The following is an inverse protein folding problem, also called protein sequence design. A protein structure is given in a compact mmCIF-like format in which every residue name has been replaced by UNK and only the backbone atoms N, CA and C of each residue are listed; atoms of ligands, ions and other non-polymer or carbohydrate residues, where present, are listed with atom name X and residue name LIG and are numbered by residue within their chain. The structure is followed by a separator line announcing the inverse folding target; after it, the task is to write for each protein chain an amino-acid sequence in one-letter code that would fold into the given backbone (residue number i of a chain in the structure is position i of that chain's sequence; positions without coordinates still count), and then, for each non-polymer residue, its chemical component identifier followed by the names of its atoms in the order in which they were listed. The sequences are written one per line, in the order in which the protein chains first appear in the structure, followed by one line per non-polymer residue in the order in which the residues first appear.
data_IF_539114637987
#
_entry.id   IF_539114637987
#
_cell.length_a   1.000
_cell.length_b   1.000
_cell.length_c   1.000
_cell.angle_alpha   90.00
_cell.angle_beta   90.00
_cell.angle_gamma   90.00
#
_symmetry.space_group_name_H-M   'P 1'
#
loop_
_entity.id
_entity.type
_entity.pdbx_description
1 polymer ?
#
# COMPACT_ATOMS: atom_id res chain seq x y z
N UNK A 1 -12.55 -17.69 -3.55
CA UNK A 1 -12.77 -17.26 -1.96
C UNK A 1 -11.62 -15.93 -1.48
N UNK A 2 -13.11 -15.40 -1.33
CA UNK A 2 -12.15 -13.87 -1.16
C UNK A 2 -11.34 -13.83 0.38
N UNK A 3 -11.69 -14.30 1.07
CA UNK A 3 -11.02 -14.44 2.33
C UNK A 3 -9.57 -14.88 2.14
N UNK A 4 -8.78 -15.48 1.36
CA UNK A 4 -7.42 -15.66 1.49
C UNK A 4 -7.17 -14.76 0.66
N UNK A 5 -6.03 -13.62 1.75
CA UNK A 5 -5.72 -12.48 1.13
C UNK A 5 -4.09 -12.49 0.40
N UNK A 6 -3.49 -12.20 -0.52
CA UNK A 6 -2.32 -12.33 -0.71
C UNK A 6 -1.50 -10.75 -0.68
N UNK A 7 -1.07 -10.83 0.66
CA UNK A 7 0.08 -9.85 1.15
C UNK A 7 1.09 -9.98 0.80
N UNK A 8 2.24 -11.03 0.32
CA UNK A 8 3.46 -10.50 -0.13
C UNK A 8 4.11 -12.25 -0.81
N UNK A 9 2.94 -12.99 -1.02
CA UNK A 9 3.54 -14.44 -1.70
C UNK A 9 4.86 -15.16 -1.35
N UNK A 10 5.32 -14.79 0.17
CA UNK A 10 6.85 -15.05 0.52
C UNK A 10 6.67 -15.66 1.77
N UNK A 11 5.21 -15.93 2.39
CA UNK A 11 5.24 -17.10 3.17
C UNK A 11 5.55 -16.02 4.59
N UNK A 12 5.49 -14.89 4.52
CA UNK A 12 6.11 -13.68 5.72
C UNK A 12 4.67 -13.05 6.53
N UNK A 13 3.81 -12.91 6.06
CA UNK A 13 2.53 -11.95 6.76
C UNK A 13 1.63 -12.54 7.30
N UNK A 14 1.12 -13.86 6.69
CA UNK A 14 0.07 -14.31 7.21
C UNK A 14 -1.03 -14.19 6.71
N UNK A 15 -1.50 -12.91 5.75
CA UNK A 15 -2.87 -12.83 5.28
C UNK A 15 -3.35 -13.79 4.74
N UNK A 16 -2.49 -14.85 3.95
CA UNK A 16 -3.09 -16.18 3.64
C UNK A 16 -3.73 -17.21 4.26
N UNK A 17 -3.43 -16.87 5.69
CA UNK A 17 -3.61 -18.42 6.29
C UNK A 17 -5.01 -19.05 6.09
N UNK A 18 -4.64 -20.34 5.95
CA UNK A 18 -5.78 -21.43 5.77
C UNK A 18 -5.49 -22.81 6.80
N UNK A 19 -6.55 -23.60 7.38
CA UNK A 19 -6.36 -24.62 8.34
C UNK A 19 -6.29 -25.51 7.34
N UNK A 20 -5.55 -26.62 7.19
CA UNK A 20 -4.78 -27.65 7.06
C UNK A 20 -5.19 -28.80 7.69
N UNK A 21 -6.00 -29.65 7.66
CA UNK A 21 -6.39 -30.54 8.89
C UNK A 21 -6.31 -29.89 10.00
N UNK A 22 -6.82 -28.90 10.34
CA UNK A 22 -7.40 -28.28 11.48
C UNK A 22 -5.94 -27.20 12.04
N UNK A 23 -4.52 -27.27 11.44
CA UNK A 23 -3.64 -26.67 11.52
C UNK A 23 -3.26 -24.84 11.03
N UNK A 24 -2.88 -23.91 11.38
CA UNK A 24 -3.00 -22.67 10.49
C UNK A 24 -1.85 -22.78 9.86
N UNK A 25 -1.72 -22.73 8.53
CA UNK A 25 -0.77 -22.82 7.09
C UNK A 25 -1.06 -21.64 5.94
N UNK A 26 0.32 -21.01 5.85
CA UNK A 26 0.39 -20.18 4.78
C UNK A 26 -0.01 -20.29 3.28
N UNK A 27 -1.55 -19.99 2.95
CA UNK A 27 -1.62 -20.54 1.44
C UNK A 27 -0.32 -20.38 0.18
N UNK A 28 0.37 -19.36 0.62
CA UNK A 28 1.23 -19.10 -0.54
C UNK A 28 2.50 -19.91 -0.40
N UNK A 29 2.53 -21.05 0.77
CA UNK A 29 3.93 -21.90 1.17
C UNK A 29 3.79 -23.11 0.21
N UNK A 30 2.75 -23.86 0.72
CA UNK A 30 2.95 -25.30 -0.03
C UNK A 30 2.58 -25.71 -1.63
N UNK A 31 3.13 -26.59 -2.45
CA UNK A 31 2.52 -26.80 -3.60
C UNK A 31 1.27 -27.61 -3.30
N UNK A 32 0.42 -26.98 -4.41
CA UNK A 32 -0.77 -27.71 -4.63
C UNK A 32 -0.78 -29.77 -4.51
N UNK A 33 0.13 -29.97 -5.15
CA UNK A 33 0.32 -31.41 -4.61
C UNK A 33 0.55 -31.78 -3.76
N UNK A 34 0.97 -31.24 -2.47
CA UNK A 34 1.27 -31.54 -1.47
C UNK A 34 -0.02 -31.62 -0.79
N UNK A 35 -1.34 -30.95 -0.95
CA UNK A 35 -2.41 -30.69 -0.25
C UNK A 35 -3.62 -31.77 -1.21
N UNK A 36 -3.11 -32.49 -1.51
CA UNK A 36 -3.76 -33.79 -2.26
C UNK A 36 -4.80 -34.28 -0.80
N UNK A 37 -5.43 -34.94 -0.77
CA UNK A 37 -6.21 -35.59 0.28
C UNK A 37 -6.47 -35.10 1.48
N UNK A 38 -5.92 -33.26 1.76
CA UNK A 38 -5.84 -32.94 2.91
C UNK A 38 -7.12 -32.12 2.59
N UNK A 39 -7.46 -31.79 4.36
CA UNK A 39 -8.90 -31.37 4.14
C UNK A 39 -8.03 -29.56 4.81
N UNK A 40 -8.94 -28.77 3.59
CA UNK A 40 -8.80 -27.24 3.98
C UNK A 40 -10.00 -26.76 4.05
N UNK A 41 -9.96 -25.29 4.74
CA UNK A 41 -11.32 -24.98 5.71
C UNK A 41 -10.29 -23.34 5.78
N UNK A 42 -11.40 -22.41 4.83
CA UNK A 42 -10.79 -21.17 4.85
C UNK A 42 -12.15 -20.59 6.04
N UNK A 43 -12.56 -19.09 6.16
CA UNK A 43 -13.42 -18.32 6.86
C UNK A 43 -15.12 -18.67 6.07
N UNK A 44 -14.84 -19.00 4.95
CA UNK A 44 -16.36 -19.55 4.10
C UNK A 44 -16.56 -20.54 4.56
N UNK A 45 -15.55 -21.76 5.34
CA UNK A 45 -15.78 -22.90 5.09
C UNK A 45 -16.47 -22.70 6.87
N UNK A 46 -16.29 -22.09 7.71
CA UNK A 46 -17.04 -21.87 9.20
C UNK A 46 -18.45 -21.69 9.42
N UNK A 47 -19.04 -22.83 10.68
CA UNK A 47 -20.28 -22.64 10.36
C UNK A 47 -20.80 -21.41 11.19
N UNK A 48 -22.07 -21.12 10.69
CA UNK A 48 -23.02 -19.66 10.71
C UNK A 48 -22.40 -19.69 12.18
N UNK A 49 -22.54 -20.26 12.94
CA UNK A 49 -22.28 -19.73 14.42
C UNK A 49 -21.08 -19.55 14.91
N UNK A 50 -19.97 -20.09 14.29
CA UNK A 50 -18.26 -19.82 14.43
C UNK A 50 -18.39 -18.40 13.66
N UNK A 51 -19.03 -17.77 12.75
CA UNK A 51 -18.85 -16.68 11.74
C UNK A 51 -19.67 -15.43 12.73
N UNK A 52 -20.78 -15.84 13.39
CA UNK A 52 -21.23 -15.10 13.99
C UNK A 52 -20.47 -14.65 15.28
N UNK A 53 -20.02 -15.65 16.25
CA UNK A 53 -19.07 -15.72 17.34
C UNK A 53 -18.23 -14.33 16.73
N UNK A 54 -16.99 -14.82 15.40
CA UNK A 54 -15.98 -14.32 15.45
C UNK A 54 -16.72 -12.39 15.06
N UNK A 55 -17.61 -12.62 14.72
CA UNK A 55 -17.73 -11.20 14.18
C UNK A 55 -18.18 -10.58 14.90
N UNK A 56 -18.84 -10.78 16.19
CA UNK A 56 -19.22 -10.26 17.61
C UNK A 56 -18.27 -10.14 18.28
N UNK A 57 -17.19 -10.85 18.59
CA UNK A 57 -15.94 -10.90 19.05
C UNK A 57 -15.17 -9.83 18.55
N UNK A 58 -15.01 -9.57 17.43
CA UNK A 58 -14.05 -8.85 17.02
C UNK A 58 -14.51 -7.33 16.74
N UNK A 59 -15.64 -7.28 16.32
CA UNK A 59 -16.74 -6.12 16.69
C UNK A 59 -16.78 -5.45 17.82
N UNK A 60 -17.09 -6.09 18.91
CA UNK A 60 -17.12 -5.66 20.19
C UNK A 60 -15.87 -5.11 20.73
N UNK A 61 -14.86 -5.69 20.33
CA UNK A 61 -13.34 -5.28 21.17
C UNK A 61 -13.35 -4.51 20.13
N UNK A 62 -13.62 -3.75 18.67
CA UNK A 62 -13.23 -3.03 18.19
C UNK A 62 -11.27 -3.47 17.41
N UNK A 63 -11.48 -4.72 16.97
CA UNK A 63 -10.22 -5.33 16.70
C UNK A 63 -10.12 -5.32 15.13
N UNK A 64 -11.15 -4.72 14.44
CA UNK A 64 -11.56 -4.66 13.27
C UNK A 64 -11.11 -3.25 12.55
N UNK A 65 -9.92 -3.02 11.86
CA UNK A 65 -9.52 -1.92 11.13
C UNK A 65 -9.37 -2.24 9.52
N UNK A 66 -8.95 -2.26 8.60
CA UNK A 66 -8.45 -1.86 7.29
C UNK A 66 -9.26 -3.59 6.92
N UNK A 67 -8.89 -4.64 7.87
CA UNK A 67 -9.41 -6.03 7.38
C UNK A 67 -9.16 -6.69 6.71
N UNK A 68 -7.68 -6.54 6.30
CA UNK A 68 -6.97 -7.40 5.23
C UNK A 68 -6.27 -8.53 6.04
N UNK A 69 -6.07 -8.92 7.17
CA UNK A 69 -5.26 -9.59 7.73
C UNK A 69 -6.44 -10.61 8.54
N UNK A 70 -7.69 -9.98 8.58
CA UNK A 70 -8.43 -10.25 9.85
C UNK A 70 -9.26 -11.89 10.00
N UNK A 71 -9.50 -12.15 8.45
CA UNK A 71 -9.52 -13.64 7.47
C UNK A 71 -8.70 -14.84 8.69
N UNK A 72 -7.38 -14.32 8.26
CA UNK A 72 -6.57 -15.52 8.58
C UNK A 72 -5.97 -15.11 10.26
N UNK A 73 -6.55 -14.47 11.08
CA UNK A 73 -6.38 -14.41 12.72
C UNK A 73 -7.44 -14.52 13.16
N UNK A 74 -8.77 -15.11 12.49
CA UNK A 74 -9.89 -15.63 12.47
C UNK A 74 -9.57 -17.60 12.70
N UNK A 75 -8.91 -17.88 11.75
CA UNK A 75 -8.54 -19.08 11.73
C UNK A 75 -7.63 -19.36 12.61
N UNK A 76 -6.08 -18.60 12.65
CA UNK A 76 -5.59 -18.99 14.00
C UNK A 76 -6.46 -18.83 15.44
N UNK A 77 -7.31 -18.05 15.45
CA UNK A 77 -7.89 -17.86 16.56
C UNK A 77 -9.34 -19.25 16.91
N UNK A 78 -9.65 -19.53 15.64
CA UNK A 78 -10.76 -20.91 15.60
C UNK A 78 -9.80 -21.88 16.09
N UNK A 79 -8.12 -22.17 15.40
CA UNK A 79 -7.49 -23.36 15.47
C UNK A 79 -6.80 -23.14 17.22
N UNK A 80 -6.45 -22.28 17.70
CA UNK A 80 -5.91 -22.14 19.02
C UNK A 80 -7.61 -22.43 20.44
N UNK A 81 -8.45 -22.26 20.24
CA UNK A 81 -9.81 -22.14 21.15
C UNK A 81 -9.90 -23.55 20.53
N UNK A 82 -10.12 -24.52 19.77
CA UNK A 82 -10.73 -26.00 19.24
C UNK A 82 -9.32 -26.62 19.86
N UNK A 83 -7.99 -26.54 20.67
CA UNK A 83 -6.96 -27.49 21.07
C UNK A 83 -6.73 -26.59 23.11
N UNK A 84 -7.18 -25.39 23.28
CA UNK A 84 -7.31 -24.62 24.11
C UNK A 84 -8.87 -23.45 24.26
N UNK A 85 -9.62 -24.11 24.91
CA UNK A 85 -10.56 -23.45 25.14
C UNK A 85 -10.27 -22.30 26.41
N UNK A 86 -8.99 -22.18 27.21
CA UNK A 86 -8.84 -21.33 28.03
C UNK A 86 -7.56 -20.98 27.73
N UNK A 87 -7.39 -19.82 26.74
CA UNK A 87 -5.39 -19.32 26.57
C UNK A 87 -5.40 -18.52 27.35
N UNK A 88 -3.92 -18.33 27.88
CA UNK A 88 -3.57 -17.52 28.80
C UNK A 88 -2.81 -16.10 27.38
N UNK A 89 -2.48 -15.22 27.44
CA UNK A 89 -2.01 -13.80 26.89
C UNK A 89 -0.70 -14.64 26.09
N UNK A 90 -0.30 -15.65 26.29
CA UNK A 90 0.99 -16.02 25.80
C UNK A 90 0.47 -16.75 25.20
N UNK A 91 -0.80 -17.79 25.03
CA UNK A 91 -0.89 -18.66 23.99
C UNK A 91 -1.69 -17.62 22.74
N UNK A 92 -2.12 -17.05 23.19
CA UNK A 92 -2.69 -16.16 21.91
C UNK A 92 -1.80 -15.40 21.37
N UNK A 93 -0.25 -14.58 21.61
CA UNK A 93 0.50 -14.02 20.69
C UNK A 93 1.32 -15.30 20.11
N UNK A 94 1.40 -16.84 21.09
CA UNK A 94 1.95 -17.28 20.42
C UNK A 94 1.52 -17.92 18.88
N UNK A 95 -0.26 -18.15 18.71
CA UNK A 95 -0.96 -18.65 18.14
C UNK A 95 -1.12 -17.34 16.80
N UNK A 96 -1.01 -16.39 17.47
CA UNK A 96 -0.88 -14.62 16.30
C UNK A 96 0.39 -14.85 15.70
N UNK A 97 1.35 -15.19 16.13
CA UNK A 97 2.76 -14.47 15.79
C UNK A 97 3.34 -14.70 14.62
N UNK A 98 2.82 -15.37 13.52
CA UNK A 98 2.71 -15.45 12.07
C UNK A 98 2.06 -14.48 11.13
N UNK A 99 0.58 -13.59 11.79
CA UNK A 99 -0.01 -12.89 11.06
C UNK A 99 -0.05 -11.83 11.50
N UNK A 100 0.48 -10.55 10.71
CA UNK A 100 0.93 -9.53 10.93
C UNK A 100 -0.29 -8.71 10.91
N UNK A 101 -0.42 -7.54 11.46
CA UNK A 101 -1.30 -6.56 11.81
C UNK A 101 -0.70 -4.60 11.34
N UNK A 102 -0.57 -4.10 10.39
CA UNK A 102 -0.22 -2.64 10.57
C UNK A 102 -1.09 -1.85 11.12
N UNK A 103 -2.07 -1.97 11.42
CA UNK A 103 -3.40 -0.93 11.63
C UNK A 103 -3.29 -1.24 13.31
N UNK A 104 -3.34 -2.18 14.04
CA UNK A 104 -4.25 -2.08 15.28
C UNK A 104 -3.52 -2.25 16.58
N UNK A 105 -2.05 -2.72 16.56
CA UNK A 105 -1.03 -3.18 17.48
C UNK A 105 -1.77 -3.86 18.35
N UNK A 106 -2.52 -4.65 17.98
CA UNK A 106 -2.70 -6.04 18.37
C UNK A 106 -3.24 -6.30 19.64
N UNK A 107 -3.32 -5.27 20.69
CA UNK A 107 -3.97 -5.18 22.09
C UNK A 107 -5.56 -5.59 21.99
N UNK A 108 -6.31 -4.99 21.41
CA UNK A 108 -7.84 -4.95 20.75
C UNK A 108 -7.68 -6.68 19.91
N UNK A 109 -7.02 -7.55 19.12
CA UNK A 109 -7.10 -8.24 18.50
C UNK A 109 -7.20 -9.24 19.65
N UNK A 110 -5.87 -9.32 20.84
CA UNK A 110 -6.46 -10.41 21.58
C UNK A 110 -7.04 -10.55 22.61
N UNK A 111 -7.97 -9.37 22.89
CA UNK A 111 -9.22 -8.54 23.69
C UNK A 111 -10.39 -9.69 22.94
N UNK A 112 -10.19 -9.54 21.58
CA UNK A 112 -11.15 -10.34 20.62
C UNK A 112 -11.39 -12.09 20.86
N UNK A 113 -10.09 -12.31 20.90
CA UNK A 113 -9.78 -13.69 21.27
C UNK A 113 -10.01 -14.09 22.27
N UNK A 114 -10.27 -13.44 23.55
CA UNK A 114 -10.49 -13.49 25.19
C UNK A 114 -11.72 -13.60 25.36
N UNK A 115 -12.38 -12.84 23.91
CA UNK A 115 -14.28 -12.60 23.84
C UNK A 115 -14.47 -14.24 23.32
N UNK A 116 -13.97 -14.39 22.52
CA UNK A 116 -14.45 -15.40 21.54
C UNK A 116 -14.09 -16.72 21.89
N UNK A 117 -13.52 -16.78 23.39
CA UNK A 117 -12.94 -18.01 24.35
C UNK A 117 -13.99 -18.15 24.83
N UNK A 118 -14.40 -16.73 26.09
CA UNK A 118 -15.57 -16.56 27.00
C UNK A 118 -17.02 -17.18 26.11
N UNK A 119 -17.54 -16.44 25.23
CA UNK A 119 -18.05 -16.57 24.55
C UNK A 119 -18.60 -18.27 23.79
N UNK A 120 -17.66 -18.73 23.44
CA UNK A 120 -17.37 -20.25 22.86
C UNK A 120 -17.89 -21.35 24.16
N UNK A 121 -17.11 -20.73 25.41
CA UNK A 121 -17.16 -21.35 26.02
C UNK A 121 -18.97 -21.53 26.74
N UNK A 122 -19.59 -20.10 26.94
CA UNK A 122 -21.18 -20.78 27.82
C UNK A 122 -22.28 -20.67 26.20
N UNK A 123 -21.24 -21.44 25.29
CA UNK A 123 -22.41 -21.95 23.99
C UNK A 123 -23.57 -20.30 23.36
N UNK A 124 -23.23 -19.18 23.60
CA UNK A 124 -24.02 -18.28 22.81
C UNK A 124 -23.08 -17.15 22.20
N UNK A 125 -23.82 -16.65 21.47
CA UNK A 125 -24.07 -14.86 20.79
C UNK A 125 -24.50 -13.83 21.72
N UNK A 126 -23.72 -13.35 22.29
CA UNK A 126 -24.67 -11.84 22.53
C UNK A 126 -25.06 -11.11 21.24
N UNK A 127 -26.18 -10.14 21.50
CA UNK A 127 -26.55 -9.56 20.42
C UNK A 127 -25.80 -8.17 20.62
N UNK A 128 -25.01 -7.16 19.88
CA UNK A 128 -24.43 -5.71 19.70
C UNK A 128 -25.71 -5.14 20.60
N UNK A 129 -24.67 -4.23 21.57
CA UNK A 129 -25.43 -3.62 22.29
C UNK A 129 -26.37 -2.04 21.47
N UNK A 130 -27.15 -2.08 21.90
CA UNK A 130 -27.74 -0.65 21.27
C UNK A 130 -27.04 0.28 21.91
N UNK A 131 -27.01 1.14 20.88
CA UNK A 131 -26.19 2.41 20.36
C UNK A 131 -27.22 3.49 20.63
N UNK A 132 -27.12 4.54 21.46
CA UNK A 132 -27.60 5.72 21.78
C UNK A 132 -26.99 6.70 20.63
N UNK A 133 -26.38 6.83 19.69
CA UNK A 133 -26.03 7.18 19.15
C UNK A 133 -25.70 8.93 19.06
N UNK A 134 -24.95 8.93 20.61
CA UNK A 134 -25.07 10.02 20.90
C UNK A 134 -23.42 10.04 21.16
N UNK A 135 -22.65 11.42 21.08
CA UNK A 135 -21.20 11.94 20.77
C UNK A 135 -20.69 11.50 22.21
N UNK A 136 -19.67 10.40 21.98
CA UNK A 136 -18.81 9.78 22.97
C UNK A 136 -19.69 8.24 23.02
N UNK A 137 -20.26 7.70 22.28
CA UNK A 137 -20.85 6.34 22.57
C UNK A 137 -20.16 5.43 21.06
N UNK A 138 -19.45 4.86 22.10
CA UNK A 138 -19.49 3.31 21.13
C UNK A 138 -19.94 2.72 19.76
N UNK A 139 -19.69 2.82 18.53
CA UNK A 139 -20.79 2.63 17.73
C UNK A 139 -19.55 1.46 17.28
N UNK A 140 -20.21 0.07 17.12
CA UNK A 140 -20.18 -0.49 16.13
C UNK A 140 -19.41 -0.11 14.79
N UNK A 141 -18.73 -0.70 13.80
CA UNK A 141 -17.96 -0.72 12.67
C UNK A 141 -19.49 -1.04 11.49
N UNK A 142 -19.79 -0.58 10.43
CA UNK A 142 -21.11 -1.54 10.22
C UNK A 142 -20.11 -2.57 8.93
N UNK A 143 -18.94 -2.22 8.61
CA UNK A 143 -17.83 -3.19 7.50
C UNK A 143 -17.62 -4.29 8.51
N UNK A 144 -17.76 -4.65 9.57
CA UNK A 144 -17.58 -6.21 10.71
C UNK A 144 -17.42 -7.05 10.21
N UNK A 145 -18.63 -7.24 9.59
CA UNK A 145 -18.79 -8.40 8.93
C UNK A 145 -18.25 -8.85 7.98
N UNK A 146 -18.28 -8.19 6.87
CA UNK A 146 -18.00 -8.28 5.53
C UNK A 146 -16.20 -8.45 5.21
N UNK A 147 -15.46 -7.98 6.59
CA UNK A 147 -14.21 -8.05 6.76
C UNK A 147 -13.87 -9.91 7.79
N UNK A 148 -14.70 -9.70 8.59
CA UNK A 148 -14.34 -10.82 9.47
C UNK A 148 -14.71 -12.09 9.41
N UNK A 149 -15.61 -12.03 8.21
CA UNK A 149 -16.41 -13.16 7.18
C UNK A 149 -15.33 -13.49 6.08
N UNK A 150 -14.63 -12.17 5.82
CA UNK A 150 -13.89 -11.97 4.50
C UNK A 150 -14.69 -11.88 2.87
N UNK A 151 -15.71 -11.48 3.05
CA UNK A 151 -16.80 -11.10 1.59
C UNK A 151 -16.61 -9.73 1.04
N UNK A 152 -16.19 -8.78 2.21
CA UNK A 152 -15.67 -7.97 1.99
C UNK A 152 -14.79 -7.44 0.49
N UNK A 153 -14.64 -7.08 -0.55
CA UNK A 153 -13.97 -7.27 -1.91
C UNK A 153 -12.98 -5.84 -1.55
N UNK A 154 -11.73 -6.26 -1.79
CA UNK A 154 -10.60 -5.29 -2.41
C UNK A 154 -10.29 -5.43 -3.49
N UNK A 155 -9.70 -4.37 -4.36
CA UNK A 155 -9.62 -4.34 -6.07
C UNK A 155 -8.78 -5.52 -6.79
N UNK A 156 -7.88 -6.74 -5.84
CA UNK A 156 -7.44 -7.73 -6.17
C UNK A 156 -8.49 -9.01 -6.49
N UNK A 157 -9.39 -8.80 -5.24
CA UNK A 157 -10.86 -9.90 -5.70
C UNK A 157 -11.52 -9.69 -6.65
N UNK A 158 -11.44 -8.93 -7.66
CA UNK A 158 -12.34 -8.74 -8.77
C UNK A 158 -11.61 -9.62 -10.19
N UNK A 159 -12.35 -9.85 -10.86
CA UNK A 159 -12.12 -10.81 -11.99
C UNK A 159 -13.03 -10.46 -12.75
N UNK A 160 -12.97 -10.09 -13.89
CA UNK A 160 -13.78 -9.66 -14.79
C UNK A 160 -13.47 -10.66 -16.25
N UNK A 161 -14.34 -11.37 -17.53
CA UNK A 161 -14.29 -11.76 -18.18
C UNK A 161 -13.03 -11.05 -19.26
N UNK A 162 -12.32 -12.19 -19.86
CA UNK A 162 -11.37 -11.80 -20.42
C UNK A 162 -10.20 -10.82 -19.40
N UNK A 163 -10.55 -10.58 -18.58
CA UNK A 163 -9.14 -9.63 -17.94
C UNK A 163 -7.98 -9.78 -18.27
N UNK A 164 -7.27 -8.64 -18.54
CA UNK A 164 -5.81 -8.95 -18.62
C UNK A 164 -5.06 -9.06 -17.24
N UNK A 165 -3.57 -9.01 -17.34
CA UNK A 165 -2.77 -8.28 -15.78
C UNK A 165 -1.84 -7.38 -16.84
N UNK A 166 -1.52 -6.20 -16.19
CA UNK A 166 -0.17 -5.25 -16.36
C UNK A 166 0.29 -5.09 -15.51
N UNK A 167 2.25 -4.88 -15.52
CA UNK A 167 2.73 -4.48 -14.90
C UNK A 167 3.81 -3.26 -15.77
N UNK A 168 4.46 -2.64 -15.22
CA UNK A 168 5.39 -1.66 -16.14
C UNK A 168 6.89 -2.24 -16.02
N UNK A 169 7.74 -1.92 -16.79
CA UNK A 169 9.05 -2.09 -17.38
C UNK A 169 9.43 -0.87 -16.54
N UNK A 170 10.77 -1.37 -14.92
CA UNK A 170 10.93 -0.40 -14.33
C UNK A 170 12.31 0.17 -14.75
N UNK A 171 12.80 1.58 -14.42
CA UNK A 171 14.41 1.93 -14.10
C UNK A 171 14.82 0.90 -13.56
N UNK A 172 16.10 0.52 -13.76
CA UNK A 172 17.17 0.05 -12.31
C UNK A 172 18.29 1.26 -11.55
N UNK A 173 17.87 2.33 -12.56
CA UNK A 173 18.53 3.62 -12.26
C UNK A 173 18.24 4.89 -11.49
N UNK A 174 18.16 5.12 -10.08
CA UNK A 174 17.37 6.11 -10.21
C UNK A 174 17.40 7.39 -10.45
N UNK A 175 18.61 7.58 -11.27
CA UNK A 175 19.14 8.33 -12.54
C UNK A 175 19.91 8.43 -13.97
N UNK A 176 18.59 8.63 -14.51
CA UNK A 176 19.30 7.86 -16.15
C UNK A 176 18.30 8.63 -17.38
N UNK A 177 18.81 9.45 -18.40
CA UNK A 177 17.85 9.44 -19.70
C UNK A 177 17.56 8.37 -20.45
N UNK A 178 16.57 7.86 -20.79
CA UNK A 178 16.38 6.90 -21.63
C UNK A 178 16.90 7.20 -23.05
N UNK A 179 17.55 6.47 -23.43
CA UNK A 179 18.15 6.61 -24.76
C UNK A 179 17.28 6.20 -25.99
N UNK A 180 16.50 4.73 -25.96
CA UNK A 180 15.46 4.03 -26.23
C UNK A 180 14.97 2.48 -25.72
N UNK A 181 13.88 2.48 -26.41
CA UNK A 181 12.92 0.85 -25.76
C UNK A 181 12.71 0.07 -26.96
N UNK A 182 13.39 -0.98 -26.84
CA UNK A 182 13.18 -2.29 -27.74
C UNK A 182 12.37 -3.03 -27.00
N UNK A 183 10.94 -2.99 -27.76
CA UNK A 183 9.76 -4.33 -27.18
C UNK A 183 9.71 -5.06 -28.49
N UNK A 184 9.90 -5.39 -28.88
CA UNK A 184 9.98 -6.43 -30.60
C UNK A 184 10.06 -7.02 -30.23
N UNK A 185 10.74 -8.20 -29.25
CA UNK A 185 10.76 -9.47 -28.67
C UNK A 185 9.14 -9.72 -27.42
N UNK A 186 9.00 -8.82 -26.93
CA UNK A 186 7.94 -8.44 -26.58
C UNK A 186 6.59 -8.66 -26.59
N UNK A 187 6.38 -7.82 -28.08
CA UNK A 187 5.52 -7.98 -28.58
C UNK A 187 4.87 -8.63 -29.30
N UNK A 188 6.12 -9.98 -29.44
CA UNK A 188 5.57 -10.94 -30.79
C UNK A 188 5.54 -12.19 -29.79
N UNK A 189 5.43 -12.19 -28.51
CA UNK A 189 5.73 -13.06 -28.04
C UNK A 189 4.06 -13.65 -27.77
N UNK A 190 3.32 -14.47 -27.75
CA UNK A 190 1.55 -15.22 -27.56
C UNK A 190 1.06 -14.98 -26.68
N UNK A 191 0.33 -14.12 -26.26
CA UNK A 191 -0.62 -13.39 -25.18
C UNK A 191 -0.28 -12.41 -24.55
N UNK A 192 0.95 -11.91 -25.32
CA UNK A 192 0.80 -10.38 -25.10
C UNK A 192 -0.27 -9.78 -25.80
N UNK A 193 -0.69 -8.67 -24.96
CA UNK A 193 -1.85 -7.77 -25.92
C UNK A 193 -1.40 -6.26 -26.19
N UNK A 194 -0.63 -5.81 -24.98
CA UNK A 194 0.22 -4.42 -25.60
C UNK A 194 1.72 -4.45 -24.84
N UNK A 195 2.25 -3.37 -25.69
CA UNK A 195 2.99 -2.95 -24.94
C UNK A 195 3.40 -1.53 -24.72
N UNK A 196 2.73 -0.77 -23.95
CA UNK A 196 2.53 0.75 -24.11
C UNK A 196 3.23 1.70 -23.67
N UNK A 197 3.73 2.84 -24.16
CA UNK A 197 5.15 3.49 -24.11
C UNK A 197 4.39 5.47 -23.91
N UNK A 198 5.16 6.40 -23.43
CA UNK A 198 4.69 7.31 -23.15
C UNK A 198 3.91 8.01 -24.68
N UNK A 199 4.50 7.68 -25.30
CA UNK A 199 3.94 7.78 -26.68
C UNK A 199 1.99 7.43 -26.97
N UNK A 200 1.40 6.71 -26.72
CA UNK A 200 0.61 5.62 -26.15
C UNK A 200 -0.18 6.75 -25.44
N UNK A 201 0.10 7.56 -24.25
CA UNK A 201 -0.67 8.44 -23.65
C UNK A 201 -1.08 9.58 -24.06
N UNK A 202 -2.56 9.49 -24.97
CA UNK A 202 -3.54 10.40 -25.27
C UNK A 202 -3.64 11.66 -24.54
N UNK A 203 -3.28 12.22 -23.47
CA UNK A 203 -3.40 13.59 -23.03
C UNK A 203 -2.19 13.39 -21.97
N UNK A 204 -2.19 13.96 -20.80
CA UNK A 204 -0.83 14.87 -20.26
C UNK A 204 -0.13 13.18 -19.50
N UNK A 205 1.10 13.29 -19.88
CA UNK A 205 1.96 12.15 -19.40
C UNK A 205 2.74 12.82 -17.93
N UNK A 206 2.48 14.08 -17.41
CA UNK A 206 2.78 13.59 -16.12
C UNK A 206 1.44 13.88 -14.98
N UNK A 207 1.75 13.70 -13.32
CA UNK A 207 0.86 13.17 -12.68
C UNK A 207 1.36 13.74 -11.44
N UNK A 208 0.48 13.65 -10.37
CA UNK A 208 1.04 14.33 -8.98
C UNK A 208 -0.37 14.77 -8.60
N UNK A 209 -0.37 14.17 -6.92
CA UNK A 209 -1.04 15.09 -6.49
C UNK A 209 -1.24 16.55 -5.81
N UNK A 210 -0.13 17.51 -5.75
CA UNK A 210 0.42 18.56 -5.74
C UNK A 210 0.90 19.48 -6.36
N UNK A 211 1.90 19.04 -7.61
CA UNK A 211 2.82 19.27 -8.40
C UNK A 211 2.77 18.42 -9.36
N UNK A 212 2.17 18.20 -10.56
CA UNK A 212 2.37 17.62 -11.34
C UNK A 212 3.86 17.41 -12.12
N UNK A 213 4.41 16.16 -11.27
CA UNK A 213 5.78 16.65 -11.94
C UNK A 213 6.52 14.80 -12.32
N UNK A 214 5.56 13.77 -12.02
CA UNK A 214 5.89 12.76 -12.02
C UNK A 214 5.05 12.02 -13.45
N UNK A 215 6.12 11.81 -13.86
CA UNK A 215 6.04 10.84 -15.29
C UNK A 215 5.15 9.50 -15.15
N UNK A 216 3.75 9.22 -16.10
CA UNK A 216 3.38 8.03 -15.95
C UNK A 216 4.06 7.38 -16.31
N UNK A 217 4.77 7.66 -17.47
CA UNK A 217 5.73 6.74 -18.61
C UNK A 217 6.86 7.53 -18.78
N UNK A 218 8.17 7.25 -18.48
CA UNK A 218 9.53 8.35 -18.74
C UNK A 218 9.52 7.91 -20.18
N UNK A 219 9.43 9.04 -21.27
CA UNK A 219 9.49 9.06 -22.72
C UNK A 219 11.16 8.84 -23.09
N UNK A 220 11.50 8.58 -24.26
CA UNK A 220 12.17 8.34 -24.76
C UNK A 220 12.97 9.65 -25.06
N UNK A 221 14.02 9.77 -24.46
CA UNK A 221 15.09 11.01 -24.31
C UNK A 221 14.65 12.25 -23.12
N UNK A 222 14.22 11.20 -21.73
CA UNK A 222 13.29 11.88 -20.56
C UNK A 222 14.29 11.13 -19.92
N UNK A 223 14.35 12.16 -18.40
CA UNK A 223 14.89 11.26 -17.40
C UNK A 223 14.32 10.31 -16.19
N UNK A 224 14.46 9.52 -15.32
CA UNK A 224 14.31 8.86 -14.49
C UNK A 224 14.62 9.64 -13.55
N UNK A 225 13.80 9.97 -12.37
CA UNK A 225 13.61 10.69 -10.72
C UNK A 225 14.15 9.80 -9.55
N UNK A 226 13.87 8.17 -9.69
CA UNK A 226 14.15 7.52 -8.63
C UNK A 226 14.27 5.98 -9.40
N UNK A 227 14.94 5.23 -8.45
CA UNK A 227 14.97 3.60 -9.17
C UNK A 227 13.55 2.94 -8.75
N UNK A 228 13.11 2.53 -10.26
CA UNK A 228 11.67 2.15 -10.10
C UNK A 228 10.81 2.88 -10.99
N UNK A 229 11.19 4.12 -11.57
CA UNK A 229 10.35 4.91 -12.40
C UNK A 229 9.95 3.95 -13.30
N UNK A 230 9.06 4.37 -13.95
CA UNK A 230 8.21 2.96 -15.24
C UNK A 230 8.02 3.40 -16.67
N UNK A 231 9.02 3.00 -17.44
CA UNK A 231 9.30 3.24 -18.85
C UNK A 231 8.26 2.81 -19.74
N UNK A 232 7.96 1.43 -19.95
CA UNK A 232 6.43 0.96 -20.08
C UNK A 232 6.05 -0.04 -19.80
N UNK A 233 4.70 -0.26 -20.47
CA UNK A 233 3.83 -1.08 -19.63
C UNK A 233 3.56 -1.78 -20.49
N UNK A 234 3.51 -3.16 -19.98
CA UNK A 234 3.16 -4.47 -20.43
C UNK A 234 1.73 -4.65 -20.32
N UNK A 235 0.89 -5.50 -21.56
CA UNK A 235 -0.21 -6.21 -20.99
C UNK A 235 -0.27 -7.52 -21.29
N UNK A 236 -0.74 -8.91 -20.52
CA UNK A 236 -0.85 -9.44 -21.16
C UNK A 236 -1.70 -10.42 -20.98
N UNK A 237 -2.23 -12.07 -21.01
CA UNK A 237 -3.60 -11.97 -20.68
C UNK A 237 -3.43 -13.43 -19.72
N UNK A 238 -1.87 -13.27 -18.98
CA UNK A 238 -2.15 -13.99 -17.57
C UNK A 238 -0.44 -13.60 -17.46
N UNK A 239 -0.35 -13.75 -15.79
CA UNK A 239 0.08 -13.64 -15.12
C UNK A 239 2.19 -13.66 -15.48
N UNK A 240 1.97 -15.09 -15.91
CA UNK A 240 3.52 -15.48 -16.21
C UNK A 240 3.81 -15.54 -17.39
N UNK A 241 3.05 -15.02 -18.36
CA UNK A 241 3.16 -14.31 -20.41
C UNK A 241 3.42 -12.88 -19.65
N UNK A 242 2.90 -12.52 -18.59
CA UNK A 242 3.46 -10.63 -18.07
C UNK A 242 5.22 -11.12 -17.56
N UNK A 243 5.24 -12.03 -16.90
CA UNK A 243 7.12 -11.56 -16.60
C UNK A 243 7.57 -12.31 -17.52
N UNK A 244 7.31 -12.91 -18.58
CA UNK A 244 8.13 -13.47 -19.70
C UNK A 244 8.59 -12.25 -20.10
N UNK A 245 6.93 -11.52 -20.84
CA UNK A 245 7.52 -10.02 -21.81
C UNK A 245 8.47 -9.57 -21.07
N UNK A 246 8.10 -9.08 -19.95
CA UNK A 246 8.87 -7.98 -19.17
C UNK A 246 10.35 -7.93 -19.33
N UNK A 247 10.66 -9.39 -18.90
CA UNK A 247 11.74 -9.79 -19.37
C UNK A 247 12.78 -9.44 -20.41
N UNK A 248 11.37 -9.61 -21.90
CA UNK A 248 11.94 -9.41 -23.10
C UNK A 248 12.51 -8.09 -23.82
N UNK A 249 11.57 -6.95 -22.90
CA UNK A 249 12.17 -5.62 -22.82
C UNK A 249 13.57 -5.37 -22.38
N UNK A 250 13.82 -4.11 -23.54
CA UNK A 250 14.99 -3.84 -23.54
C UNK A 250 15.40 -2.59 -23.59
N UNK A 251 15.85 -1.50 -22.41
CA UNK A 251 15.93 -0.02 -22.52
C UNK A 251 17.06 0.26 -22.09
N UNK A 252 18.12 1.19 -23.44
CA UNK A 252 19.08 1.54 -22.98
C UNK A 252 18.94 3.15 -22.59
N UNK A 253 20.14 2.88 -21.23
CA UNK A 253 20.13 4.18 -20.59
C UNK A 253 21.83 4.87 -21.07
N UNK A 254 21.44 5.99 -20.69
CA UNK A 254 22.83 6.95 -20.53
C UNK A 254 22.76 7.40 -18.77
N UNK A 255 23.45 6.59 -17.83
CA UNK A 255 23.72 6.53 -16.47
C UNK A 255 24.14 8.03 -15.79
N UNK A 256 23.70 8.74 -15.39
CA UNK A 256 24.04 9.84 -14.63
C UNK A 256 24.50 10.07 -13.16
N UNK A 257 24.67 11.59 -12.65
CA UNK A 257 25.08 11.04 -11.05
C UNK A 257 23.96 11.40 -10.44
N UNK A 258 23.39 10.66 -9.66
CA UNK A 258 22.66 10.89 -8.60
C UNK A 258 22.46 11.29 -7.12
N UNK A 259 21.75 12.43 -6.76
CA UNK A 259 21.85 12.94 -5.32
C UNK A 259 20.66 11.59 -4.50
N UNK A 260 21.17 11.36 -2.93
CA UNK A 260 21.10 10.37 -2.39
C UNK A 260 20.17 10.96 -0.75
N UNK A 261 20.52 12.14 -0.57
CA UNK A 261 19.94 12.98 0.39
C UNK A 261 19.58 14.53 0.28
N UNK A 262 18.93 14.80 0.86
CA UNK A 262 18.55 16.66 0.45
C UNK A 262 19.20 17.35 0.77
N UNK A 263 20.35 17.34 1.90
CA UNK A 263 22.25 17.90 2.66
C UNK A 263 22.48 17.94 1.27
N UNK A 264 23.09 17.10 0.69
CA UNK A 264 23.70 16.41 -0.70
C UNK A 264 22.89 17.37 -1.78
N UNK A 265 21.57 17.23 -1.86
CA UNK A 265 20.63 17.87 -3.32
C UNK A 265 20.74 19.61 -3.13
N UNK A 266 21.00 19.64 -1.80
CA UNK A 266 20.81 21.50 -1.75
C UNK A 266 22.35 22.12 -1.99
N UNK A 267 23.20 21.47 -2.41
CA UNK A 267 24.92 21.86 -1.99
C UNK A 267 24.51 22.54 -3.05
N UNK A 268 25.36 23.54 -3.56
CA UNK A 268 25.77 24.40 -5.08
C UNK A 268 26.60 23.09 -5.66
N UNK A 269 25.85 23.54 -6.88
CA UNK A 269 26.26 22.48 -8.13
C UNK A 269 26.41 20.89 -8.03
N UNK A 270 25.35 20.17 -6.83
CA UNK A 270 24.63 19.41 -7.08
C UNK A 270 23.60 19.07 -8.29
N UNK A 271 23.56 17.25 -8.98
CA UNK A 271 23.03 17.14 -9.87
C UNK A 271 21.70 17.52 -9.41
N UNK A 272 20.54 18.53 -10.99
CA UNK A 272 19.72 18.41 -10.52
C UNK A 272 18.51 17.32 -10.72
N UNK A 273 17.58 17.08 -9.31
CA UNK A 273 16.38 16.23 -9.96
C UNK A 273 15.99 16.18 -10.89
N UNK A 274 15.24 17.50 -11.42
CA UNK A 274 14.46 17.64 -11.95
C UNK A 274 15.41 18.80 -13.43
N UNK A 275 15.47 18.48 -14.49
CA UNK A 275 16.40 19.33 -15.25
C UNK A 275 15.49 20.47 -15.67
N UNK A 276 14.32 20.37 -15.57
CA UNK A 276 13.30 21.73 -15.97
C UNK A 276 13.35 23.05 -14.66
N UNK A 277 13.76 22.97 -13.68
CA UNK A 277 14.01 23.10 -12.21
C UNK A 277 15.52 23.63 -12.39
N UNK A 278 15.16 25.27 -11.40
CA UNK A 278 16.66 25.68 -11.27
C UNK A 278 17.65 25.45 -9.79
N UNK A 279 17.15 24.95 -9.11
CA UNK A 279 17.10 24.36 -7.83
C UNK A 279 16.45 22.65 -7.43
N UNK A 280 17.30 22.27 -6.46
CA UNK A 280 16.56 21.05 -5.63
C UNK A 280 15.85 21.50 -4.72
N UNK A 281 15.85 22.70 -4.18
CA UNK A 281 15.21 23.35 -3.02
C UNK A 281 14.00 23.96 -3.52
N UNK A 282 12.53 22.64 -2.83
CA UNK A 282 11.57 23.07 -3.67
C UNK A 282 10.75 24.37 -2.30
N UNK A 283 10.94 23.78 -1.07
CA UNK A 283 10.79 25.19 -0.74
C UNK A 283 11.74 25.93 0.34
N UNK A 284 11.60 26.77 0.99
CA UNK A 284 12.02 27.36 2.68
C UNK A 284 11.27 28.24 3.37
N UNK A 285 10.74 27.72 4.41
CA UNK A 285 10.58 28.43 5.58
C UNK A 285 11.13 29.00 6.11
N UNK A 286 11.34 29.92 6.87
CA UNK A 286 11.45 30.55 8.05
C UNK A 286 10.80 30.86 9.08
N UNK A 287 10.27 30.69 10.20
CA UNK A 287 9.61 31.11 11.24
C UNK A 287 10.26 31.38 12.72
N UNK A 288 9.86 32.62 12.84
CA UNK A 288 10.74 33.69 14.13
C UNK A 288 9.50 34.32 14.83
N UNK A 289 10.27 34.01 16.59
CA UNK A 289 9.34 34.87 17.16
C UNK A 289 10.40 35.32 18.35
N UNK A 290 10.26 36.73 18.41
CA UNK A 290 11.59 37.02 19.57
C UNK A 290 12.79 37.07 18.86
N UNK A 291 13.92 36.99 20.10
CA UNK A 291 15.34 36.76 19.63
C UNK A 291 15.68 35.76 20.48
N UNK A 292 15.77 34.23 19.59
CA UNK A 292 15.93 32.96 20.32
C UNK A 292 17.47 33.08 20.34
N UNK A 293 18.72 33.99 19.51
CA UNK A 293 19.54 34.03 20.03
C UNK A 293 20.14 34.14 21.21
N UNK A 294 19.47 35.67 21.40
CA UNK A 294 20.04 36.37 22.98
C UNK A 294 19.47 35.59 24.15
N UNK A 295 18.53 35.09 23.70
CA UNK A 295 17.35 33.96 24.78
C UNK A 295 18.20 32.73 25.02
N UNK A 296 18.97 32.45 24.25
CA UNK A 296 19.83 31.01 24.37
C UNK A 296 21.34 31.38 24.90
N UNK A 297 21.43 32.93 24.61
CA UNK A 297 22.89 32.91 24.46
C UNK A 297 23.19 33.71 26.61
N UNK A 298 21.61 34.06 27.03
CA UNK A 298 21.20 34.43 28.54
C UNK A 298 20.52 32.85 29.40
N UNK A 299 20.85 31.74 28.48
CA UNK A 299 20.51 30.49 29.44
C UNK A 299 21.11 30.21 30.48
N UNK A 300 20.80 29.36 31.49
CA UNK A 300 21.34 28.60 32.12
C UNK A 300 22.50 27.27 31.43
N UNK A 301 21.14 26.75 30.91
CA UNK A 301 21.77 25.61 30.20
C UNK A 301 21.52 25.82 29.16
N UNK A 302 22.17 25.16 28.29
CA UNK A 302 22.20 25.02 26.56
C UNK A 302 22.51 23.69 26.07
N UNK A 303 21.68 23.21 25.21
CA UNK A 303 21.71 22.19 24.58
C UNK A 303 21.84 22.02 23.13
N UNK A 304 22.56 21.56 22.76
CA UNK A 304 22.45 21.42 21.01
C UNK A 304 22.64 19.94 20.68
N UNK A 305 21.82 19.58 19.83
CA UNK A 305 22.03 18.14 19.39
C UNK A 305 21.39 17.67 17.74
N UNK A 306 22.14 16.70 17.01
CA UNK A 306 21.76 16.52 15.69
C UNK A 306 20.98 15.29 15.70
N UNK A 307 20.01 15.13 14.62
CA UNK A 307 18.88 13.81 14.94
C UNK A 307 19.04 13.45 13.21
N UNK A 308 18.65 12.27 12.76
CA UNK A 308 18.65 11.66 11.81
C UNK A 308 17.63 11.33 11.99
N UNK A 309 16.46 11.04 10.98
CA UNK A 309 15.60 10.17 10.79
C UNK A 309 15.43 9.43 9.07
N UNK A 310 15.21 7.90 9.27
CA UNK A 310 15.60 7.21 8.01
C UNK A 310 14.32 7.56 7.33
N UNK A 311 14.33 6.87 5.83
CA UNK A 311 13.20 6.82 4.63
C UNK A 311 12.11 5.55 5.83
N UNK A 312 11.25 5.72 5.95
CA UNK A 312 10.39 5.09 6.62
C UNK A 312 9.05 4.32 6.06
N UNK A 313 9.37 3.49 5.98
CA UNK A 313 8.11 2.27 5.09
C UNK A 313 6.66 1.94 5.43
N UNK A 314 6.00 2.59 4.82
CA UNK A 314 4.53 2.65 5.79
C UNK A 314 4.10 1.10 6.27
N UNK A 315 4.59 -0.08 4.59
CA UNK A 315 3.96 -1.44 4.93
C UNK A 315 2.73 -1.48 5.84
N UNK A 316 1.60 -1.46 4.77
CA UNK A 316 0.12 -1.80 4.65
C UNK A 316 0.56 -3.45 3.90
N UNK A 317 -0.36 -3.85 4.16
CA UNK A 317 -0.08 -5.67 4.37
C UNK A 317 -1.16 -5.89 2.51
N UNK A 318 -1.98 -4.76 2.75
CA UNK A 318 -2.66 -5.06 0.95
C UNK A 318 -1.38 -4.20 0.07
N UNK A 319 -0.95 -5.01 -0.46
CA UNK A 319 0.08 -4.21 -1.95
C UNK A 319 -1.18 -3.40 -2.80
N UNK A 320 -0.32 -2.66 -3.81
CA UNK A 320 -1.51 -1.61 -4.34
C UNK A 320 -2.24 -2.52 -5.47
N UNK A 321 -3.51 -2.15 -6.09
CA UNK A 321 -3.68 -3.11 -7.06
C UNK A 321 -5.01 -1.89 -7.32
N UNK A 322 -5.10 -1.77 -8.79
CA UNK A 322 -6.40 -0.93 -10.07
C UNK A 322 -6.98 -2.11 -10.64
N UNK A 323 -7.96 -2.22 -10.55
CA UNK A 323 -8.57 -2.88 -12.01
C UNK A 323 -9.25 -1.93 -12.61
N UNK A 324 -9.19 -1.65 -14.23
CA UNK A 324 -9.77 -0.66 -14.88
C UNK A 324 -10.45 -1.79 -15.73
N UNK A 325 -11.45 -0.84 -16.53
CA UNK A 325 -12.25 -1.42 -17.88
C UNK A 325 -13.35 -0.95 -18.22
N UNK A 326 -14.21 -0.50 -19.66
CA UNK A 326 -14.87 -0.09 -20.38
C UNK A 326 -16.44 -0.18 -19.45
N UNK A 327 -17.20 0.42 -19.27
CA UNK A 327 -18.66 0.27 -18.44
C UNK A 327 -19.08 0.44 -19.75
N UNK A 328 -20.68 0.23 -19.70
CA UNK A 328 -22.19 0.00 -20.40
C UNK A 328 -21.88 1.40 -21.07
N UNK A 329 -21.61 2.44 -20.57
CA UNK A 329 -21.37 3.66 -21.00
C UNK A 329 -20.30 4.57 -22.04
N UNK A 330 -19.63 3.54 -22.00
CA UNK A 330 -18.39 3.91 -22.82
C UNK A 330 -17.11 4.67 -21.89
N UNK A 331 -17.70 4.66 -20.90
CA UNK A 331 -16.42 5.18 -19.87
C UNK A 331 -15.31 4.55 -19.02
N UNK A 332 -13.95 4.70 -18.85
CA UNK A 332 -12.89 4.11 -17.68
C UNK A 332 -13.67 3.99 -16.47
N UNK A 333 -13.76 2.61 -16.47
CA UNK A 333 -14.34 2.77 -15.30
C UNK A 333 -12.99 2.10 -14.06
N UNK A 334 -12.83 2.66 -12.72
CA UNK A 334 -11.33 2.33 -12.07
C UNK A 334 -11.61 1.81 -10.83
N UNK A 335 -11.63 0.11 -10.81
CA UNK A 335 -11.73 0.01 -9.00
C UNK A 335 -10.49 0.09 -8.67
N UNK A 336 -10.15 0.91 -7.31
CA UNK A 336 -8.58 1.36 -6.86
C UNK A 336 -8.88 1.16 -5.37
N UNK A 337 -8.22 0.85 -4.96
CA UNK A 337 -7.32 0.92 -2.85
C UNK A 337 -6.76 2.17 -2.93
N UNK A 338 -7.17 3.05 -3.21
CA UNK A 338 -6.41 4.65 -2.81
C UNK A 338 -7.32 5.58 -1.84
N UNK A 339 -6.72 6.51 -1.03
CA UNK A 339 -6.73 7.47 -0.16
C UNK A 339 -7.45 8.59 -0.86
N UNK A 340 -7.23 8.81 -1.66
CA UNK A 340 -7.84 10.45 -3.08
C UNK A 340 -8.36 9.81 -3.92
N UNK A 341 -9.63 9.37 -3.55
CA UNK A 341 -10.25 8.52 -4.95
C UNK A 341 -10.40 10.18 -6.57
N UNK A 342 -11.19 11.14 -5.74
CA UNK A 342 -10.84 12.11 -6.80
C UNK A 342 -9.79 13.06 -6.99
N UNK A 343 -8.40 12.59 -6.76
CA UNK A 343 -7.12 12.88 -7.13
C UNK A 343 -6.78 11.99 -8.35
N UNK A 344 -7.40 10.25 -8.38
CA UNK A 344 -7.05 9.50 -9.05
C UNK A 344 -8.37 9.45 -10.46
N UNK A 345 -9.44 10.46 -9.96
CA UNK A 345 -9.83 10.97 -11.14
C UNK A 345 -9.99 11.59 -12.35
N UNK A 346 -9.14 12.97 -10.93
CA UNK A 346 -8.80 13.93 -11.77
C UNK A 346 -7.63 13.46 -12.67
N UNK A 347 -6.85 12.68 -12.28
CA UNK A 347 -5.23 12.86 -12.66
C UNK A 347 -5.47 11.93 -13.94
N UNK A 348 -6.06 10.38 -14.13
CA UNK A 348 -6.36 10.14 -14.75
C UNK A 348 -7.35 10.78 -16.03
N UNK A 349 -8.01 11.47 -15.55
CA UNK A 349 -9.07 12.46 -16.57
C UNK A 349 -7.69 13.13 -17.37
N UNK A 350 -6.60 13.54 -16.84
CA UNK A 350 -6.07 14.28 -17.75
C UNK A 350 -4.87 13.88 -18.53
N UNK A 351 -4.53 12.45 -17.92
CA UNK A 351 -3.71 11.52 -18.51
C UNK A 351 -4.16 10.92 -19.83
N UNK A 352 -5.80 10.71 -19.91
CA UNK A 352 -6.78 10.18 -21.21
C UNK A 352 -6.83 10.90 -21.96
N UNK A 353 -6.97 12.37 -21.34
CA UNK A 353 -7.41 13.72 -22.50
C UNK A 353 -8.81 13.17 -22.03
N UNK A 354 -9.54 12.72 -21.17
CA UNK A 354 -11.27 12.21 -21.41
C UNK A 354 -11.36 12.62 -19.97
N UNK A 355 -13.07 13.51 -20.27
CA UNK A 355 -13.47 13.54 -18.63
C UNK A 355 -14.79 12.19 -18.73
N UNK A 356 -14.74 11.21 -19.47
CA UNK A 356 -15.13 9.86 -19.63
C UNK A 356 -14.74 8.74 -18.74
N UNK A 357 -14.43 9.34 -17.06
CA UNK A 357 -13.72 8.25 -16.44
C UNK A 357 -14.69 8.09 -15.24
N UNK A 358 -14.68 7.27 -14.34
CA UNK A 358 -14.99 6.89 -13.07
C UNK A 358 -13.94 6.06 -11.86
N UNK A 359 -14.18 5.94 -10.74
CA UNK A 359 -13.30 5.56 -10.39
C UNK A 359 -14.35 5.64 -8.68
N UNK A 360 -14.41 4.08 -8.62
CA UNK A 360 -14.99 3.40 -7.25
C UNK A 360 -14.15 3.24 -6.39
N UNK A 361 -13.69 3.42 -5.36
CA UNK A 361 -13.15 3.23 -4.26
C UNK A 361 -13.55 1.49 -3.48
N UNK A 362 -12.56 0.60 -3.68
CA UNK A 362 -12.88 -0.69 -2.53
C UNK A 362 -12.33 -0.33 -1.23
N UNK A 363 -12.66 -1.81 -0.64
CA UNK A 363 -12.27 -2.02 0.87
C UNK A 363 -10.07 -1.42 0.60
N UNK A 364 -9.72 -0.57 1.29
CA UNK A 364 -8.36 -0.47 1.33
C UNK A 364 -7.81 -1.03 2.46
N UNK A 365 -6.88 -2.31 2.22
CA UNK A 365 -6.31 -2.87 3.29
C UNK A 365 -4.94 -2.19 3.96
N UNK A 366 -4.81 -0.64 4.16
CA UNK A 366 -4.16 -0.05 4.89
C UNK A 366 -3.83 1.27 3.98
N UNK A 367 -3.34 2.09 4.12
CA UNK A 367 -2.67 3.08 3.21
C UNK A 367 -1.63 4.03 4.35
N UNK A 368 -1.64 4.57 5.57
CA UNK A 368 -0.84 5.65 6.59
C UNK A 368 -0.56 6.81 5.26
N UNK A 369 -1.11 7.36 4.44
CA UNK A 369 -0.39 8.15 3.46
C UNK A 369 0.22 7.73 2.13
N UNK A 370 0.33 6.24 2.37
CA UNK A 370 1.42 5.76 1.24
C UNK A 370 0.72 4.94 -0.01
N UNK A 371 -0.94 5.25 0.34
CA UNK A 371 -1.95 5.50 -1.25
C UNK A 371 -2.83 6.31 -1.11
N UNK A 372 -2.10 7.77 -1.03
CA UNK A 372 -2.52 8.60 -1.76
C UNK A 372 -2.14 9.14 -3.16
N UNK A 373 -1.40 9.30 -3.09
CA UNK A 373 -0.22 9.48 -4.72
C UNK A 373 -0.88 8.37 -5.45
N UNK A 374 -1.16 8.63 -6.77
CA UNK A 374 -1.29 6.82 -7.91
C UNK A 374 0.06 6.38 -8.31
N UNK A 375 -0.04 5.09 -7.76
CA UNK A 375 1.19 3.81 -8.44
C UNK A 375 0.23 3.19 -9.46
N UNK A 376 -0.85 2.40 -8.92
CA UNK A 376 -1.11 1.44 -10.34
C UNK A 376 -2.71 2.07 -10.67
N UNK A 377 -3.30 2.99 -10.95
CA UNK A 377 -4.25 3.66 -11.38
C UNK A 377 -4.01 3.52 -12.39
N UNK A 378 -3.11 4.65 -12.91
CA UNK A 378 -3.25 5.44 -14.40
C UNK A 378 -2.96 4.51 -15.08
N UNK A 379 -1.53 3.69 -14.46
CA UNK A 379 -1.55 2.03 -15.26
C UNK A 379 -2.66 0.99 -16.07
N UNK A 380 -3.52 1.00 -14.86
CA UNK A 380 -4.81 0.27 -15.34
C UNK A 380 -5.27 0.94 -16.12
N UNK A 381 -5.68 1.94 -15.79
CA UNK A 381 -6.67 3.14 -16.66
C UNK A 381 -6.16 3.08 -18.47
N UNK A 382 -5.20 3.52 -18.34
CA UNK A 382 -4.44 3.63 -19.66
C UNK A 382 -4.18 2.31 -20.71
N UNK A 383 -4.04 1.11 -19.58
CA UNK A 383 -4.04 -0.22 -20.26
C UNK A 383 -5.42 -0.44 -20.34
N UNK A 384 -6.25 -0.15 -20.52
CA UNK A 384 -7.85 -0.53 -20.28
C UNK A 384 -8.85 0.33 -21.44
N UNK A 385 -7.79 1.33 -21.14
CA UNK A 385 -8.40 2.86 -22.70
C UNK A 385 -7.84 2.20 -24.00
N UNK A 386 -6.53 1.66 -23.90
CA UNK A 386 -5.85 1.23 -25.00
C UNK A 386 -6.25 0.07 -25.39
N UNK A 387 -6.57 -0.94 -24.24
CA UNK A 387 -6.39 -2.19 -25.22
C UNK A 387 -8.16 -2.56 -25.44
N UNK A 388 -9.00 -2.15 -24.70
CA UNK A 388 -10.48 -2.15 -24.39
C UNK A 388 -10.84 -3.35 -23.99
N UNK A 389 -9.88 -4.01 -23.22
CA UNK A 389 -9.84 -5.22 -21.90
C UNK A 389 -10.22 -4.78 -20.68
N UNK A 390 -10.67 -5.33 -20.04
CA UNK A 390 -10.23 -4.84 -18.93
C UNK A 390 -9.23 -5.60 -18.29
N UNK A 391 -8.24 -4.98 -17.58
CA UNK A 391 -7.05 -4.78 -17.16
C UNK A 391 -6.73 -4.30 -15.44
N UNK A 392 -6.01 -5.76 -14.45
CA UNK A 392 -5.72 -5.57 -13.95
C UNK A 392 -4.21 -5.00 -13.50
N UNK A 393 -3.77 -3.96 -12.65
CA UNK A 393 -2.21 -4.06 -11.97
C UNK A 393 -2.53 -4.20 -10.64
N UNK A 394 -1.57 -4.87 -10.53
CA UNK A 394 -1.06 -5.50 -9.02
C UNK A 394 0.46 -5.25 -8.96
N UNK A 395 1.18 -4.29 -7.54
CA UNK A 395 1.77 -4.66 -7.34
C UNK A 395 2.48 -6.03 -6.36
N UNK A 396 4.04 -6.56 -6.90
CA UNK A 396 4.23 -7.52 -6.00
C UNK A 396 4.62 -6.77 -4.42
N UNK A 397 4.89 -7.54 -3.67
CA UNK A 397 5.47 -6.78 -2.78
C UNK A 397 6.87 -6.04 -2.55
N UNK A 398 7.65 -6.71 -3.42
CA UNK A 398 9.16 -5.83 -3.70
C UNK A 398 8.89 -4.58 -4.00
N UNK A 399 7.91 -5.07 -5.61
CA UNK A 399 7.43 -3.62 -6.46
C UNK A 399 6.77 -2.46 -5.51
N UNK A 400 5.66 -3.02 -4.38
CA UNK A 400 4.99 -2.17 -3.38
C UNK A 400 6.16 -1.41 -2.47
N UNK A 401 7.18 -2.07 -2.11
CA UNK A 401 8.51 -1.49 -1.41
C UNK A 401 9.13 -0.68 -1.97
N UNK A 402 9.12 -1.06 -3.32
CA UNK A 402 9.90 0.02 -4.11
C UNK A 402 9.46 0.87 -4.51
N UNK A 403 8.56 0.94 -4.99
CA UNK A 403 7.59 2.40 -5.87
C UNK A 403 6.89 3.21 -5.21
N UNK A 404 6.06 2.80 -4.49
CA UNK A 404 4.98 3.81 -3.37
C UNK A 404 6.15 4.99 -2.74
N UNK A 405 5.47 6.13 -2.35
CA UNK A 405 6.01 7.21 -1.91
C UNK A 405 6.31 6.91 0.04
N UNK A 406 7.34 7.16 0.30
CA UNK A 406 7.75 6.98 1.48
C UNK A 406 7.75 8.64 2.92
N UNK A 407 7.68 7.77 3.61
CA UNK A 407 8.20 9.16 5.12
C UNK A 407 9.14 9.48 4.52
N UNK A 408 9.20 11.06 4.24
CA UNK A 408 10.85 11.63 4.18
C UNK A 408 11.91 11.47 5.00
N UNK A 409 13.08 11.27 4.77
CA UNK A 409 14.20 11.31 6.10
C UNK A 409 14.43 13.03 6.13
N UNK A 410 14.66 13.20 7.70
CA UNK A 410 14.90 14.43 8.07
C UNK A 410 16.45 14.49 8.42
N UNK A 411 17.31 15.44 8.37
CA UNK A 411 18.34 16.17 9.04
C UNK A 411 18.08 17.06 10.41
N UNK A 412 17.79 17.42 11.10
CA UNK A 412 17.71 18.07 11.73
C UNK A 412 18.49 18.99 13.09
N UNK A 413 18.68 19.70 13.44
CA UNK A 413 20.05 20.47 14.26
C UNK A 413 19.52 21.39 15.10
N UNK A 414 19.19 21.32 16.25
CA UNK A 414 18.47 21.91 17.39
C UNK A 414 19.43 22.32 18.16
N UNK A 415 19.23 23.88 18.89
CA UNK A 415 20.04 24.53 19.87
C UNK A 415 18.72 24.98 20.73
N UNK A 416 18.81 24.73 22.28
CA UNK A 416 17.39 24.51 22.97
C UNK A 416 18.58 25.58 24.55
N UNK A 417 18.11 26.61 25.01
CA UNK A 417 18.39 27.32 26.32
C UNK A 417 16.82 26.97 27.07
N UNK A 418 17.57 26.63 28.27
CA UNK A 418 16.50 26.87 29.76
C UNK A 418 17.43 27.40 30.82
N UNK A 419 16.35 27.81 31.52
CA UNK A 419 16.81 28.58 32.91
C UNK A 419 16.79 27.34 33.91
N UNK A 420 17.34 27.43 35.66
CA UNK A 420 17.91 26.82 36.28
C UNK A 420 16.26 25.89 36.40
N UNK A 421 15.39 26.13 36.43
CA UNK A 421 14.05 25.19 36.57
C UNK A 421 13.55 24.49 35.14
N UNK A 422 14.52 24.36 34.52
CA UNK A 422 14.17 24.00 33.00
C UNK A 422 13.23 24.53 32.44
N UNK A 423 12.93 25.77 32.63
CA UNK A 423 12.18 26.50 31.39
C UNK A 423 12.33 27.06 30.48
N UNK A 424 11.96 26.75 29.05
CA UNK A 424 12.56 26.78 28.01
C UNK A 424 12.50 28.35 27.58
N UNK A 425 13.61 28.68 27.36
CA UNK A 425 14.06 30.01 26.96
C UNK A 425 13.96 30.79 25.73
N UNK A 426 14.60 29.70 24.64
CA UNK A 426 14.73 29.84 23.41
C UNK A 426 14.79 28.17 22.95
N UNK A 427 14.33 28.53 21.34
CA UNK A 427 14.54 27.21 20.16
C UNK A 427 15.25 27.67 19.48
N UNK A 428 16.15 27.23 18.30
CA UNK A 428 16.80 27.36 17.22
C UNK A 428 16.94 26.20 16.41
N UNK A 429 16.23 26.06 15.46
CA UNK A 429 16.25 24.51 14.75
C UNK A 429 16.14 24.85 13.03
N UNK A 430 16.91 24.23 12.97
CA UNK A 430 17.62 24.21 11.25
C UNK A 430 16.67 22.46 10.62
N UNK A 431 15.57 22.16 9.99
CA UNK A 431 15.25 20.80 9.63
C UNK A 431 15.59 20.93 8.14
N UNK A 432 15.85 19.78 7.29
CA UNK A 432 16.39 19.64 6.38
C UNK A 432 15.31 18.17 5.35
N UNK A 433 14.44 18.24 4.74
CA UNK A 433 13.84 16.51 4.03
C UNK A 433 13.86 17.11 2.29
#
# INVERSE_FOLDING_TARGET
LTSVKDGCSEGACGACTVLIDGEPCRACTPSTDSLAGRRILTVEGLSDWEKELYTFCYGEAGAVQCGFCIPGMVLCTKALLDRNPDPTESDIKHALRNNYCRCTGYVKIFAAVRLAAKYKKLGFVPKPSETDWKLGSSVHRLDVAEKVQGYGKYPDDWYLDGMCCASAVRSKYPRARVLGIDAAKAKALPGVVAVLTAEDIPGENKVGHIKHDQYTLIPVGGLTHYLGDAICLVVAEDAETLEKAKKLVRVDYEVLPAVHNPVEAAAPGAPLVFDEEESNVQAHKHVSRGDADAAIAGAAHVLSRHFETPWTEHAFLEPECAVAYIDRDGDVMILSTDQSSHTTLHECSLMLGTKKVKVENQLVGGGFGGKEDMTVQHHAALAAYCTRRPVKVKFSRAESLLIHPKRHPFWMDFTLGCDETGKILGVKAKVVS
#
